data_IF_525303458782
#
_entry.id   IF_525303458782
#
_cell.length_a   1.000
_cell.length_b   1.000
_cell.length_c   1.000
_cell.angle_alpha   90.00
_cell.angle_beta   90.00
_cell.angle_gamma   90.00
#
_symmetry.space_group_name_H-M   'P 1'
#
loop_
_entity.id
_entity.type
_entity.pdbx_description
1 polymer ?
#
# COMPACT_ATOMS: atom_id res chain seq x y z
N UNK A 1 -11.97 4.65 2.19
CA UNK A 1 -11.33 3.58 2.96
C UNK A 1 -10.18 4.98 3.45
N UNK A 2 -9.93 5.07 4.70
CA UNK A 2 -8.56 5.59 5.01
C UNK A 2 -7.93 4.87 6.19
N UNK A 3 -6.24 4.68 5.24
CA UNK A 3 -5.69 3.80 6.14
C UNK A 3 -4.96 4.57 7.08
N UNK A 4 -5.25 4.71 7.95
CA UNK A 4 -3.97 5.26 9.12
C UNK A 4 -2.67 4.88 9.85
N UNK A 5 -1.32 5.13 9.13
CA UNK A 5 -0.52 4.84 9.37
C UNK A 5 -0.22 5.71 11.20
N UNK A 6 -0.27 4.27 12.30
CA UNK A 6 0.43 4.76 13.56
C UNK A 6 1.50 4.54 13.77
N UNK A 7 3.21 5.34 13.26
CA UNK A 7 3.78 4.85 13.66
C UNK A 7 4.66 5.57 14.84
N UNK A 8 4.45 4.78 15.95
CA UNK A 8 4.51 4.84 17.12
C UNK A 8 5.83 4.89 17.22
N UNK A 9 7.23 4.50 16.57
CA UNK A 9 8.77 4.35 16.56
C UNK A 9 9.59 5.56 15.86
N UNK A 10 9.98 6.32 16.71
CA UNK A 10 10.52 7.33 16.44
C UNK A 10 12.34 7.26 16.35
N UNK A 11 12.47 5.36 16.19
CA UNK A 11 13.34 5.17 15.80
C UNK A 11 14.31 5.18 14.21
N UNK A 12 15.20 6.21 14.08
CA UNK A 12 15.87 6.23 12.64
C UNK A 12 16.68 4.49 12.72
N UNK A 13 17.04 3.82 13.34
CA UNK A 13 17.64 2.75 13.26
C UNK A 13 17.27 1.68 12.54
N UNK A 14 15.59 1.91 12.29
CA UNK A 14 14.62 0.66 11.16
C UNK A 14 14.32 1.19 10.67
N UNK A 15 14.49 2.88 10.40
CA UNK A 15 14.06 3.56 9.01
C UNK A 15 12.61 3.92 9.90
N UNK A 16 12.31 5.08 9.30
CA UNK A 16 11.28 6.20 9.96
C UNK A 16 10.11 6.27 8.67
N UNK A 17 8.81 6.08 8.95
CA UNK A 17 7.65 6.91 7.96
C UNK A 17 8.45 8.58 8.30
N UNK A 18 7.59 9.15 7.68
CA UNK A 18 7.95 10.76 7.83
C UNK A 18 6.75 10.88 7.56
N UNK A 19 6.37 10.69 6.28
CA UNK A 19 5.00 10.91 6.01
C UNK A 19 3.87 10.20 4.70
N UNK A 20 2.77 10.25 5.14
CA UNK A 20 2.10 9.60 4.01
C UNK A 20 0.79 10.48 3.63
N UNK A 21 0.96 10.95 1.89
CA UNK A 21 0.11 11.55 1.41
C UNK A 21 -0.68 11.02 0.26
N UNK A 22 -2.05 11.38 -0.09
CA UNK A 22 -3.06 11.47 -1.18
C UNK A 22 -2.21 12.57 -1.93
N UNK A 23 -1.90 11.79 -3.39
CA UNK A 23 -1.65 12.87 -4.28
C UNK A 23 -2.51 13.71 -5.09
N UNK A 24 -2.97 14.96 -4.70
CA UNK A 24 -3.98 15.62 -5.24
C UNK A 24 -4.01 15.66 -7.04
N UNK A 25 -5.08 15.33 -7.68
CA UNK A 25 -5.32 15.08 -8.53
C UNK A 25 -5.21 13.75 -9.53
N UNK A 26 -4.80 12.53 -8.81
CA UNK A 26 -4.36 11.59 -9.21
C UNK A 26 -4.89 10.76 -8.64
N UNK A 27 -6.28 10.18 -9.11
CA UNK A 27 -6.86 9.01 -8.48
C UNK A 27 -6.02 7.50 -7.70
N UNK A 28 -6.90 7.26 -6.55
CA UNK A 28 -5.91 6.08 -6.20
C UNK A 28 -4.51 5.71 -5.70
N UNK A 29 -3.43 7.27 -5.77
CA UNK A 29 -1.86 7.47 -6.11
C UNK A 29 -1.86 7.54 -3.96
N UNK A 30 -0.78 6.43 -3.70
CA UNK A 30 -0.49 7.16 -1.93
C UNK A 30 0.82 7.54 -2.59
N UNK A 31 1.37 8.30 -1.78
CA UNK A 31 3.14 8.60 -1.61
C UNK A 31 2.97 8.13 -0.38
N UNK A 32 4.59 7.39 0.10
CA UNK A 32 4.60 7.42 1.09
C UNK A 32 6.38 7.89 1.17
N UNK A 33 7.02 8.70 2.41
CA UNK A 33 8.40 8.86 2.48
C UNK A 33 8.44 8.55 3.97
N UNK A 34 10.02 8.00 3.82
CA UNK A 34 10.63 7.41 4.89
C UNK A 34 12.45 7.99 4.86
N UNK A 35 12.90 8.08 5.58
CA UNK A 35 14.07 8.22 6.21
C UNK A 35 14.41 7.79 7.01
N UNK A 36 15.95 7.44 6.55
CA UNK A 36 17.16 6.58 7.77
C UNK A 36 18.51 7.17 7.33
N UNK A 37 19.33 6.54 8.17
CA UNK A 37 20.40 6.78 8.82
C UNK A 37 21.86 6.40 7.84
N UNK A 38 21.09 5.53 6.93
CA UNK A 38 21.72 4.72 5.85
C UNK A 38 21.22 4.35 4.72
N UNK A 39 21.58 4.16 3.38
CA UNK A 39 20.69 3.59 2.22
C UNK A 39 20.23 1.94 2.52
N UNK A 40 21.15 1.46 3.25
CA UNK A 40 20.45 -0.06 3.55
C UNK A 40 19.16 0.23 4.24
N UNK A 41 19.23 0.93 4.94
CA UNK A 41 18.18 0.85 6.11
C UNK A 41 16.79 1.24 5.48
N UNK A 42 17.17 2.32 4.70
CA UNK A 42 16.42 3.06 4.17
C UNK A 42 15.41 2.11 2.95
N UNK A 43 16.22 1.25 2.35
CA UNK A 43 16.19 -0.01 0.99
C UNK A 43 15.30 -1.01 1.92
N UNK A 44 15.39 -1.48 3.07
CA UNK A 44 14.94 -2.22 4.13
C UNK A 44 13.59 -1.85 4.10
N UNK A 45 13.70 -1.12 4.67
CA UNK A 45 11.94 0.22 5.13
C UNK A 45 11.27 0.51 4.08
N UNK A 46 11.69 0.50 2.82
CA UNK A 46 10.66 0.79 1.79
C UNK A 46 10.58 -1.15 0.99
N UNK A 47 10.93 -2.02 1.65
CA UNK A 47 11.19 -3.54 1.34
C UNK A 47 9.71 -3.91 2.19
N UNK A 48 9.79 -3.54 3.07
CA UNK A 48 8.95 -3.52 4.52
C UNK A 48 7.41 -3.19 4.09
N UNK A 49 7.36 -1.57 4.23
CA UNK A 49 6.00 -0.95 3.50
C UNK A 49 5.59 -1.32 2.32
N UNK A 50 5.91 -1.89 1.09
CA UNK A 50 5.90 -3.15 0.08
C UNK A 50 5.19 -3.94 0.29
N UNK A 51 6.04 -4.81 1.52
CA UNK A 51 5.39 -6.06 1.35
C UNK A 51 3.81 -6.02 2.45
N UNK A 52 4.02 -4.68 2.93
CA UNK A 52 2.62 -4.72 4.22
C UNK A 52 1.64 -4.45 3.12
N UNK A 53 1.95 -3.49 2.47
CA UNK A 53 0.82 -2.89 1.34
C UNK A 53 0.32 -3.99 0.28
N UNK A 54 1.23 -4.54 -0.13
CA UNK A 54 0.57 -5.75 -1.31
C UNK A 54 -0.27 -6.86 -0.20
N UNK A 55 0.37 -7.17 1.07
CA UNK A 55 -0.45 -8.11 1.68
C UNK A 55 -2.09 -7.89 2.10
N UNK A 56 -2.08 -6.29 2.48
CA UNK A 56 -3.10 -5.40 2.53
C UNK A 56 -4.17 -5.43 1.42
N UNK A 57 -3.70 -5.39 0.27
CA UNK A 57 -4.84 -4.81 -1.05
C UNK A 57 -5.16 -6.88 -1.60
N UNK A 58 -4.17 -7.72 -1.34
CA UNK A 58 -4.13 -8.84 -2.70
C UNK A 58 -5.47 -9.77 -1.76
N UNK A 59 -6.10 -9.77 -0.72
CA UNK A 59 -7.63 -10.17 -0.88
C UNK A 59 -8.57 -9.16 -1.43
N UNK A 60 -8.37 -8.20 -1.72
CA UNK A 60 -9.19 -6.86 -1.88
C UNK A 60 -9.13 -7.27 -3.80
N UNK A 61 -8.00 -7.40 -4.09
CA UNK A 61 -7.87 -7.60 -5.52
C UNK A 61 -8.18 -8.95 -5.67
N UNK A 62 -8.28 -9.74 -5.32
CA UNK A 62 -8.82 -11.36 -5.45
C UNK A 62 -10.24 -11.17 -5.69
N UNK A 63 -11.14 -10.73 -4.56
CA UNK A 63 -12.22 -10.41 -4.61
C UNK A 63 -12.56 -9.46 -5.76
N UNK A 64 -12.19 -8.41 -6.57
CA UNK A 64 -12.44 -8.00 -7.36
C UNK A 64 -12.09 -8.40 -9.09
N UNK A 65 -11.27 -9.37 -8.79
CA UNK A 65 -11.09 -10.41 -9.77
C UNK A 65 -12.26 -11.06 -9.88
N UNK A 66 -12.50 -12.00 -8.75
CA UNK A 66 -13.82 -13.07 -8.85
C UNK A 66 -14.86 -12.08 -9.25
N UNK A 67 -14.88 -10.84 -8.85
CA UNK A 67 -16.24 -10.27 -9.21
C UNK A 67 -16.75 -9.61 -10.77
N UNK A 68 -15.47 -9.74 -11.54
CA UNK A 68 -15.23 -9.18 -12.66
C UNK A 68 -15.71 -10.45 -13.43
N UNK A 69 -14.81 -11.67 -12.78
CA UNK A 69 -15.16 -13.22 -13.72
C UNK A 69 -16.67 -13.75 -13.56
N UNK A 70 -17.05 -13.15 -12.72
CA UNK A 70 -18.54 -13.59 -12.05
C UNK A 70 -19.62 -12.68 -13.24
N UNK A 71 -19.02 -11.51 -13.22
CA UNK A 71 -19.68 -10.51 -13.77
C UNK A 71 -20.03 -10.78 -15.34
N UNK A 72 -18.65 -11.09 -15.77
CA UNK A 72 -18.83 -11.28 -16.95
C UNK A 72 -19.86 -12.99 -17.52
N UNK A 73 -19.40 -13.71 -16.28
CA UNK A 73 -20.57 -14.84 -16.62
C UNK A 73 -22.36 -13.94 -16.39
N UNK A 74 -22.78 -13.53 -16.03
CA UNK A 74 -23.85 -12.99 -16.09
C UNK A 74 -24.25 -12.08 -17.25
N UNK A 75 -23.63 -11.72 -17.81
CA UNK A 75 -23.51 -10.82 -19.42
C UNK A 75 -23.68 -11.86 -20.49
N UNK A 76 -23.08 -12.81 -20.53
CA UNK A 76 -22.62 -13.96 -21.09
C UNK A 76 -24.50 -14.93 -21.44
N UNK A 77 -25.52 -14.49 -20.51
CA UNK A 77 -26.90 -15.50 -20.30
C UNK A 77 -27.69 -14.82 -21.30
N UNK A 78 -27.71 -13.63 -22.21
CA UNK A 78 -28.70 -13.10 -22.72
C UNK A 78 -28.69 -12.89 -24.19
#
# INVERSE_FOLDING_TARGET
MKVIFLDNDLNLENGKIISIQQIKGIKNLLEIKSEAFSNEIALNKNKEILKYIQAVYEPKIEQYKFIIDKSILDTKEK
#
